data_IF_727143303554
#
_entry.id   IF_727143303554
#
_cell.length_a   1.000
_cell.length_b   1.000
_cell.length_c   1.000
_cell.angle_alpha   90.00
_cell.angle_beta   90.00
_cell.angle_gamma   90.00
#
_symmetry.space_group_name_H-M   'P 1'
#
loop_
_entity.id
_entity.type
_entity.pdbx_description
1 polymer ?
#
# COMPACT_ATOMS: atom_id res chain seq x y z
N UNK A 1 -4.74 -1.48 -18.54
CA UNK A 1 -5.51 -1.89 -17.09
C UNK A 1 -6.76 -0.91 -17.16
N UNK A 2 -8.02 -1.17 -17.34
CA UNK A 2 -8.91 -0.84 -16.62
C UNK A 2 -9.23 -0.64 -15.24
N UNK A 3 -8.66 -1.58 -14.55
CA UNK A 3 -9.04 -1.88 -13.04
C UNK A 3 -8.39 -0.75 -12.35
N UNK A 4 -7.77 -0.02 -12.93
CA UNK A 4 -7.07 1.48 -11.94
C UNK A 4 -7.48 2.52 -12.62
N UNK A 5 -8.34 3.03 -13.89
CA UNK A 5 -8.40 3.95 -14.67
C UNK A 5 -10.05 4.03 -14.74
N UNK A 6 -11.22 3.88 -14.03
CA UNK A 6 -12.17 4.10 -14.11
C UNK A 6 -13.27 3.60 -13.21
N UNK A 7 -13.02 4.17 -11.80
CA UNK A 7 -14.04 3.95 -10.90
C UNK A 7 -15.49 4.66 -10.64
N UNK A 8 -16.35 4.70 -10.88
CA UNK A 8 -17.53 5.19 -11.16
C UNK A 8 -18.35 4.78 -9.54
N UNK A 9 -18.39 5.20 -8.78
CA UNK A 9 -19.68 5.43 -8.10
C UNK A 9 -20.39 5.71 -7.32
N UNK A 10 -21.82 5.57 -6.63
CA UNK A 10 -22.84 6.05 -6.16
C UNK A 10 -22.78 5.65 -4.86
N UNK A 11 -23.69 6.39 -3.79
CA UNK A 11 -23.78 6.28 -2.71
C UNK A 11 -25.15 5.74 -2.52
N UNK A 12 -25.02 4.49 -1.93
CA UNK A 12 -26.62 4.27 -1.62
C UNK A 12 -27.07 4.32 0.00
N UNK A 13 -27.98 5.35 0.36
CA UNK A 13 -28.68 5.76 1.79
C UNK A 13 -30.01 4.77 1.92
N UNK A 14 -30.30 4.22 2.78
CA UNK A 14 -31.49 3.42 3.01
C UNK A 14 -31.89 2.70 1.48
N UNK A 15 -31.14 2.33 0.78
CA UNK A 15 -31.64 1.70 -0.47
C UNK A 15 -32.14 2.44 -1.44
N UNK A 16 -31.71 3.51 -1.57
CA UNK A 16 -31.79 4.49 -2.60
C UNK A 16 -30.98 5.16 -3.06
N UNK A 17 -30.42 4.89 -4.52
CA UNK A 17 -28.94 4.70 -4.84
C UNK A 17 -28.80 6.34 -5.43
N UNK A 18 -28.03 7.28 -5.23
CA UNK A 18 -27.63 8.65 -5.16
C UNK A 18 -27.39 8.82 -7.17
N UNK A 19 -26.97 9.88 -7.60
CA UNK A 19 -26.16 9.96 -8.91
C UNK A 19 -25.01 9.23 -8.99
N UNK A 20 -24.22 8.51 -10.19
CA UNK A 20 -23.00 8.46 -9.99
C UNK A 20 -21.80 9.31 -10.78
N UNK A 21 -20.71 9.16 -9.32
CA UNK A 21 -19.66 10.19 -9.81
C UNK A 21 -18.15 9.46 -9.73
N UNK A 22 -17.36 10.32 -10.48
CA UNK A 22 -15.97 9.92 -10.84
C UNK A 22 -14.99 9.57 -9.31
N UNK A 23 -14.50 8.46 -8.58
CA UNK A 23 -13.61 8.51 -8.18
C UNK A 23 -12.26 8.61 -8.90
N UNK A 24 -11.17 9.87 -8.11
CA UNK A 24 -10.19 10.05 -9.16
C UNK A 24 -8.97 8.96 -8.49
N UNK A 25 -9.24 9.01 -7.22
CA UNK A 25 -7.84 8.70 -6.33
C UNK A 25 -8.45 7.56 -5.50
N UNK A 26 -7.51 6.55 -5.29
CA UNK A 26 -8.09 5.39 -3.97
C UNK A 26 -8.41 4.27 -4.71
N UNK A 27 -8.39 3.17 -3.81
CA UNK A 27 -9.13 1.70 -4.75
C UNK A 27 -10.59 2.11 -3.59
N UNK A 28 -11.63 0.96 -4.39
CA UNK A 28 -12.69 0.72 -3.94
C UNK A 28 -12.66 -0.38 -2.64
N UNK A 29 -13.36 0.45 -1.30
CA UNK A 29 -13.46 -0.16 -0.17
C UNK A 29 -14.65 -1.08 -0.84
N UNK A 30 -14.40 -2.81 -0.06
CA UNK A 30 -15.60 -3.62 -0.38
C UNK A 30 -15.57 -4.19 -1.45
N UNK A 31 -14.35 -3.66 -2.62
CA UNK A 31 -13.81 -4.38 -4.11
C UNK A 31 -13.02 -5.39 -3.71
N UNK A 32 -12.94 -6.49 -4.08
CA UNK A 32 -12.63 -8.18 -3.84
C UNK A 32 -10.62 -7.80 -4.24
N UNK A 33 -10.52 -7.14 -5.10
CA UNK A 33 -8.93 -6.54 -5.50
C UNK A 33 -8.32 -5.42 -5.20
N UNK A 34 -9.24 -4.84 -4.45
CA UNK A 34 -8.43 -3.61 -3.90
C UNK A 34 -7.44 -4.18 -2.59
N UNK A 35 -7.29 -5.02 -1.44
CA UNK A 35 -6.42 -5.45 -0.98
C UNK A 35 -5.16 -6.08 -1.83
N UNK A 36 -5.47 -6.82 -3.08
CA UNK A 36 -4.28 -6.64 -3.90
C UNK A 36 -3.54 -5.57 -4.74
N UNK A 37 -4.33 -4.50 -4.69
CA UNK A 37 -3.72 -3.11 -5.23
C UNK A 37 -3.28 -2.42 -4.51
N UNK A 38 -3.61 -2.74 -2.74
CA UNK A 38 -2.90 -1.72 -1.93
C UNK A 38 -1.63 -2.56 -1.43
N UNK A 39 -1.56 -4.15 -1.58
CA UNK A 39 -0.36 -4.56 -1.08
C UNK A 39 0.64 -4.26 -2.30
N UNK A 40 0.65 -3.90 -4.06
CA UNK A 40 1.62 -3.62 -4.77
C UNK A 40 2.15 -2.31 -4.36
N UNK A 41 1.29 -1.20 -4.01
CA UNK A 41 1.25 -0.17 -3.64
C UNK A 41 3.04 -0.40 -2.50
N UNK A 42 2.69 -0.98 -1.14
CA UNK A 42 3.27 -1.80 0.06
C UNK A 42 4.57 -2.18 -0.61
N UNK A 43 4.70 -3.11 -1.66
CA UNK A 43 5.63 -3.94 -1.90
C UNK A 43 6.92 -2.80 -2.81
N UNK A 44 6.41 -2.41 -3.53
CA UNK A 44 6.79 -1.17 -3.90
C UNK A 44 7.55 0.29 -2.98
N UNK A 45 6.88 0.52 -2.33
CA UNK A 45 7.53 0.97 -1.03
C UNK A 45 8.76 0.29 -0.22
N UNK A 46 8.37 -1.08 0.14
CA UNK A 46 9.29 -2.20 0.65
C UNK A 46 10.79 -2.53 -0.07
N UNK A 47 10.96 -2.54 -1.35
CA UNK A 47 11.74 -2.45 -2.53
C UNK A 47 12.31 -0.79 -2.74
N UNK A 48 11.67 0.14 -1.97
CA UNK A 48 12.23 1.98 -2.31
C UNK A 48 13.52 1.40 -0.58
N UNK A 49 12.92 1.28 0.70
CA UNK A 49 13.34 1.12 1.48
C UNK A 49 14.51 -0.08 1.55
N UNK A 50 14.58 -1.05 0.87
CA UNK A 50 16.06 -2.23 0.51
C UNK A 50 16.95 -1.22 -0.06
N UNK A 51 16.79 -0.26 -1.36
CA UNK A 51 17.46 0.29 -2.30
C UNK A 51 18.13 1.05 -1.11
N UNK A 52 17.35 1.98 0.01
CA UNK A 52 18.12 2.93 0.48
C UNK A 52 19.27 2.37 1.40
N UNK A 53 18.09 1.14 2.20
CA UNK A 53 19.66 0.49 2.98
C UNK A 53 20.89 -0.35 1.82
N UNK A 54 20.60 -0.68 1.32
CA UNK A 54 21.74 -1.37 0.02
C UNK A 54 22.93 0.17 -0.33
N UNK A 55 22.15 1.31 -0.61
CA UNK A 55 22.85 2.70 -0.71
C UNK A 55 23.75 3.23 0.04
N UNK A 56 23.39 2.55 1.54
CA UNK A 56 23.76 2.58 2.80
C UNK A 56 23.12 4.21 3.68
N UNK A 57 22.10 4.55 2.70
CA UNK A 57 21.30 5.96 2.93
C UNK A 57 20.55 5.42 4.73
N UNK A 58 19.96 3.92 5.38
CA UNK A 58 19.57 3.58 6.68
C UNK A 58 20.04 2.56 6.49
N UNK A 59 20.08 2.03 8.23
CA UNK A 59 20.51 0.76 9.01
C UNK A 59 18.86 -0.04 9.11
N UNK A 60 18.93 -0.98 8.65
CA UNK A 60 18.26 -1.94 8.95
C UNK A 60 18.48 -2.32 10.81
N UNK A 61 17.19 -2.46 11.47
CA UNK A 61 17.83 -2.76 13.10
C UNK A 61 17.76 -4.35 13.06
N UNK A 62 18.52 -4.97 13.84
CA UNK A 62 18.81 -5.57 14.78
C UNK A 62 19.41 -7.09 13.71
N UNK A 63 20.48 -6.03 12.63
CA UNK A 63 21.53 -6.52 11.94
C UNK A 63 22.35 -8.10 11.98
N UNK A 64 22.60 -8.17 13.35
CA UNK A 64 23.11 -9.13 14.00
C UNK A 64 22.68 -10.23 13.98
N UNK A 65 21.03 -10.55 13.80
CA UNK A 65 20.34 -11.23 13.70
C UNK A 65 19.77 -12.03 12.84
N UNK A 66 20.07 -10.82 11.87
CA UNK A 66 19.38 -11.15 10.42
C UNK A 66 20.15 -10.96 9.56
N UNK A 67 21.07 -11.78 8.90
CA UNK A 67 22.21 -11.65 7.58
C UNK A 67 21.23 -10.46 6.49
N UNK A 68 22.41 -9.81 5.89
CA UNK A 68 21.74 -9.18 4.85
C UNK A 68 21.18 -7.82 4.77
N UNK A 69 21.45 -7.32 6.16
CA UNK A 69 21.20 -6.04 6.35
C UNK A 69 19.94 -5.51 7.84
N UNK A 70 19.50 -6.36 8.69
CA UNK A 70 18.42 -6.11 9.91
C UNK A 70 17.50 -5.64 8.53
N UNK A 71 16.32 -5.74 9.53
CA UNK A 71 14.67 -5.53 9.15
C UNK A 71 14.75 -3.81 9.04
N UNK A 72 14.19 -3.39 7.91
CA UNK A 72 13.96 -1.92 7.46
C UNK A 72 12.02 -1.13 8.04
N UNK A 73 11.79 -1.93 7.79
CA UNK A 73 10.34 -1.85 7.76
C UNK A 73 9.42 -2.95 8.33
N UNK A 74 8.23 -2.86 8.80
CA UNK A 74 7.29 -3.75 9.21
C UNK A 74 5.74 -3.26 8.45
N UNK A 75 5.20 -3.93 8.12
CA UNK A 75 4.13 -3.75 7.39
C UNK A 75 2.74 -4.08 7.82
N UNK A 76 1.96 -4.07 7.82
CA UNK A 76 0.47 -4.39 8.17
C UNK A 76 -0.62 -3.84 7.78
N UNK A 77 -1.30 -4.08 6.47
CA UNK A 77 -2.58 -3.06 5.69
C UNK A 77 -1.90 -1.97 5.62
N UNK A 78 -2.22 -0.79 5.73
CA UNK A 78 -2.03 0.71 5.98
C UNK A 78 -1.12 1.18 7.18
N UNK A 79 -1.04 0.37 8.30
CA UNK A 79 0.12 0.79 9.05
C UNK A 79 1.57 0.20 8.52
N UNK A 80 2.28 1.53 8.13
CA UNK A 80 4.22 0.82 8.23
C UNK A 80 4.78 1.18 8.92
N UNK A 81 5.58 0.91 10.00
CA UNK A 81 6.57 1.14 10.79
C UNK A 81 8.08 0.95 10.31
N UNK A 82 8.63 2.41 10.24
CA UNK A 82 10.10 2.47 9.61
C UNK A 82 10.67 2.19 10.45
N UNK A 83 12.32 1.34 10.78
CA UNK A 83 12.79 0.56 11.39
C UNK A 83 13.85 1.14 10.82
N UNK A 84 14.90 2.44 11.41
CA UNK A 84 16.21 3.39 10.83
C UNK A 84 17.29 3.21 11.86
#
# INVERSE_FOLDING_TARGET
MQLVRSGNTAININGEVGPFFKSFAGVKQGDPISPLLFNLAVDALAGILEKARTASHISGVVGHLIPGGGVTHLQYSDDTMILV
#
